data_IF_566361424322
#
_entry.id   IF_566361424322
#
_cell.length_a   1.000
_cell.length_b   1.000
_cell.length_c   1.000
_cell.angle_alpha   90.00
_cell.angle_beta   90.00
_cell.angle_gamma   90.00
#
_symmetry.space_group_name_H-M   'P 1'
#
loop_
_entity.id
_entity.type
_entity.pdbx_description
1 polymer ?
#
# COMPACT_ATOMS: atom_id res chain seq x y z
N UNK A 1 -22.39 35.45 50.11
CA UNK A 1 -21.46 35.23 51.46
C UNK A 1 -20.98 33.30 50.43
N UNK A 2 -20.13 33.30 50.43
CA UNK A 2 -19.47 31.70 50.07
C UNK A 2 -19.36 31.18 51.00
N UNK A 3 -20.07 30.16 51.53
CA UNK A 3 -19.83 29.14 52.20
C UNK A 3 -18.21 28.21 52.40
N UNK A 4 -17.66 28.04 53.22
CA UNK A 4 -16.31 27.47 53.42
C UNK A 4 -15.94 26.51 52.35
N UNK A 5 -15.42 26.38 51.40
CA UNK A 5 -14.76 25.36 50.45
C UNK A 5 -14.78 23.67 50.78
N UNK A 6 -15.95 23.07 50.89
CA UNK A 6 -15.92 22.08 50.90
C UNK A 6 -15.03 21.09 50.55
N UNK A 7 -13.35 21.09 50.80
CA UNK A 7 -12.83 20.25 50.20
C UNK A 7 -13.30 18.75 50.07
N UNK A 8 -13.24 18.09 49.34
CA UNK A 8 -13.53 17.04 49.13
C UNK A 8 -12.58 15.88 49.48
N UNK A 9 -12.44 15.41 50.80
CA UNK A 9 -11.52 14.04 50.89
C UNK A 9 -10.56 13.22 49.30
N UNK A 10 -9.82 13.33 49.67
CA UNK A 10 -8.88 12.08 48.54
C UNK A 10 -9.57 11.02 48.69
N UNK A 11 -10.09 10.16 47.68
CA UNK A 11 -10.70 8.73 47.80
C UNK A 11 -12.04 8.92 48.65
N UNK A 12 -12.89 9.44 49.14
CA UNK A 12 -14.08 9.83 49.28
C UNK A 12 -15.50 9.93 48.54
N UNK A 13 -14.95 10.07 47.13
CA UNK A 13 -16.03 10.02 46.04
C UNK A 13 -15.68 8.81 45.89
N UNK A 14 -16.89 7.73 45.24
CA UNK A 14 -16.94 6.44 45.44
C UNK A 14 -18.17 6.01 44.25
N UNK A 15 -18.44 5.16 43.57
CA UNK A 15 -19.40 4.79 42.54
C UNK A 15 -20.58 5.51 42.78
N UNK A 16 -21.00 4.74 43.75
CA UNK A 16 -22.31 5.59 44.60
C UNK A 16 -22.81 6.98 44.46
N UNK A 17 -21.75 8.02 44.81
CA UNK A 17 -21.70 8.93 44.89
C UNK A 17 -21.93 9.83 43.88
N UNK A 18 -21.66 9.23 42.37
CA UNK A 18 -22.21 9.77 41.01
C UNK A 18 -22.72 9.28 40.26
N UNK A 19 -24.13 9.95 40.43
CA UNK A 19 -25.43 9.24 39.31
C UNK A 19 -24.78 8.99 38.17
N UNK A 20 -25.40 7.73 37.36
CA UNK A 20 -25.23 7.70 36.24
C UNK A 20 -25.54 8.48 35.15
N UNK A 21 -24.20 8.77 34.23
CA UNK A 21 -24.59 9.68 33.19
C UNK A 21 -24.55 11.25 33.48
N UNK A 22 -23.90 11.25 35.23
CA UNK A 22 -24.08 12.70 35.37
C UNK A 22 -22.98 13.75 35.39
N UNK A 23 -21.82 12.95 34.73
CA UNK A 23 -20.76 13.63 34.29
C UNK A 23 -20.88 13.74 33.17
N UNK A 24 -20.22 15.45 32.59
CA UNK A 24 -19.74 15.74 31.13
C UNK A 24 -18.36 16.29 30.76
N UNK A 25 -18.18 16.13 29.70
CA UNK A 25 -17.29 16.84 29.72
C UNK A 25 -16.53 17.99 30.16
N UNK A 26 -17.62 19.36 30.41
CA UNK A 26 -17.23 20.33 31.49
C UNK A 26 -17.29 20.13 33.00
N UNK A 27 -17.38 18.49 33.16
CA UNK A 27 -17.15 18.62 34.63
C UNK A 27 -15.55 18.32 34.77
N UNK A 28 -15.12 17.63 33.50
CA UNK A 28 -13.46 17.54 33.76
C UNK A 28 -13.10 18.31 32.87
N UNK A 29 -11.48 18.97 33.48
CA UNK A 29 -10.81 19.76 32.98
C UNK A 29 -10.14 18.85 31.82
N UNK A 30 -9.66 20.70 30.82
CA UNK A 30 -9.26 19.37 30.08
C UNK A 30 -7.83 19.48 30.07
N UNK A 31 -7.37 17.79 29.73
CA UNK A 31 -6.29 17.40 30.05
C UNK A 31 -5.62 16.72 30.65
N UNK A 32 -6.82 16.90 31.89
CA UNK A 32 -6.57 16.25 33.21
C UNK A 32 -7.15 14.76 32.79
N UNK A 33 -7.43 13.98 32.51
CA UNK A 33 -7.50 12.23 32.32
C UNK A 33 -6.52 11.90 32.04
N UNK A 34 -5.92 11.04 32.15
CA UNK A 34 -4.43 10.39 31.66
C UNK A 34 -4.93 9.30 30.82
N UNK A 35 -3.96 8.21 30.36
CA UNK A 35 -4.40 6.65 29.59
C UNK A 35 -4.48 5.75 31.02
N UNK A 36 -3.92 6.11 32.01
CA UNK A 36 -3.64 5.42 33.43
C UNK A 36 -4.99 5.64 34.08
N UNK A 37 -6.08 6.66 34.10
CA UNK A 37 -7.07 6.83 34.13
C UNK A 37 -8.51 6.38 33.67
N UNK A 38 -8.08 5.65 32.50
CA UNK A 38 -8.94 5.26 31.66
C UNK A 38 -8.56 3.61 31.71
N UNK A 39 -9.65 2.72 31.99
CA UNK A 39 -9.92 1.42 31.45
C UNK A 39 -10.04 1.57 29.56
N UNK A 40 -9.03 1.81 29.03
CA UNK A 40 -9.60 1.68 27.69
C UNK A 40 -9.83 -0.25 26.94
N UNK A 41 -9.95 -1.06 27.93
CA UNK A 41 -10.65 -2.22 27.16
C UNK A 41 -12.24 -2.11 27.57
N UNK A 42 -12.33 -1.18 27.50
CA UNK A 42 -14.50 -0.70 27.80
C UNK A 42 -14.43 -0.14 26.84
N UNK A 43 -13.42 0.71 26.03
CA UNK A 43 -14.09 1.57 25.24
C UNK A 43 -13.61 1.18 23.68
N UNK A 44 -14.97 0.16 23.41
CA UNK A 44 -15.21 0.13 22.08
C UNK A 44 -15.28 0.69 20.69
N UNK A 45 -15.36 1.99 20.74
CA UNK A 45 -15.39 3.26 20.30
C UNK A 45 -14.54 4.04 20.21
N UNK A 46 -13.49 4.13 20.57
CA UNK A 46 -12.71 4.93 20.69
C UNK A 46 -10.91 4.78 20.56
N UNK A 47 -10.45 4.35 19.30
CA UNK A 47 -9.61 4.03 18.85
C UNK A 47 -8.28 3.45 19.51
N UNK A 48 -8.61 3.05 21.31
CA UNK A 48 -7.50 2.43 21.80
C UNK A 48 -7.39 1.39 22.23
N UNK A 49 -8.09 0.50 21.66
CA UNK A 49 -8.31 -0.98 21.64
C UNK A 49 -9.19 -1.97 20.96
N UNK A 50 -10.39 -1.21 20.06
CA UNK A 50 -11.07 -1.86 19.67
C UNK A 50 -10.84 -2.47 18.63
N UNK A 51 -11.55 -3.02 17.44
CA UNK A 51 -11.54 -3.66 16.51
C UNK A 51 -11.35 -2.68 15.21
N UNK A 52 -10.21 -3.11 14.26
CA UNK A 52 -9.87 -2.19 13.39
C UNK A 52 -11.26 -3.12 12.48
N UNK A 53 -11.23 -1.34 11.24
CA UNK A 53 -12.25 -1.76 10.35
C UNK A 53 -11.75 -1.34 9.36
N UNK A 54 -12.59 -1.67 8.14
CA UNK A 54 -12.51 -0.67 6.74
C UNK A 54 -11.52 -1.77 6.23
N UNK A 55 -10.37 -1.09 5.45
CA UNK A 55 -9.26 -2.23 5.21
C UNK A 55 -8.19 -2.65 5.68
N UNK A 56 -9.00 -2.26 7.22
CA UNK A 56 -7.89 -2.75 8.12
C UNK A 56 -8.72 -4.24 9.16
N UNK A 57 -7.65 -4.98 9.73
CA UNK A 57 -7.93 -6.09 10.43
C UNK A 57 -7.46 -6.27 11.79
N UNK A 58 -7.73 -7.03 12.43
CA UNK A 58 -6.75 -7.16 13.70
C UNK A 58 -7.99 -6.34 14.59
N UNK A 59 -6.57 -5.99 15.89
CA UNK A 59 -7.46 -4.89 16.60
C UNK A 59 -5.73 -3.74 16.98
N UNK A 60 -6.35 -2.61 17.20
CA UNK A 60 -5.44 -0.97 17.70
C UNK A 60 -4.69 -1.80 18.72
N UNK A 61 -3.67 -1.48 19.28
CA UNK A 61 -2.90 -0.62 18.30
C UNK A 61 -2.17 -1.41 17.19
N UNK A 62 -2.35 -2.63 16.72
CA UNK A 62 -1.44 -2.83 15.88
C UNK A 62 -2.29 -3.72 14.73
N UNK A 63 -3.07 -2.62 14.03
CA UNK A 63 -4.03 -3.54 12.78
C UNK A 63 -3.12 -3.79 11.87
N UNK A 64 -3.86 -4.81 10.98
CA UNK A 64 -2.74 -5.27 9.68
C UNK A 64 -3.93 -4.80 8.66
N UNK A 65 -3.28 -5.04 7.18
CA UNK A 65 -4.20 -4.96 6.37
C UNK A 65 -5.14 -6.28 6.06
N UNK A 66 -6.11 -5.81 6.11
CA UNK A 66 -7.24 -7.09 5.52
C UNK A 66 -7.10 -8.10 4.43
N UNK A 67 -7.00 -9.24 4.57
CA UNK A 67 -7.22 -9.88 2.95
C UNK A 67 -7.61 -9.34 1.96
N UNK A 68 -7.44 -9.22 0.82
CA UNK A 68 -8.10 -8.53 -0.27
C UNK A 68 -8.22 -6.96 -0.22
N UNK A 69 -7.57 -6.29 0.84
CA UNK A 69 -8.10 -4.99 0.73
C UNK A 69 -7.07 -4.04 -0.32
N UNK A 70 -5.93 -4.85 -0.64
CA UNK A 70 -5.49 -3.96 -1.77
C UNK A 70 -5.77 -4.55 -2.96
N UNK A 71 -6.72 -4.58 -3.94
CA UNK A 71 -6.55 -4.91 -5.16
C UNK A 71 -6.08 -4.20 -6.26
N UNK A 72 -6.98 -4.34 -7.69
CA UNK A 72 -6.21 -3.85 -8.78
C UNK A 72 -6.94 -1.59 -9.01
N UNK A 73 -8.03 -1.90 -8.43
CA UNK A 73 -8.72 -0.21 -7.58
C UNK A 73 -7.18 0.04 -6.76
N UNK A 74 -6.39 -0.37 -5.53
CA UNK A 74 -5.95 0.43 -5.09
C UNK A 74 -4.40 0.65 -5.97
N UNK A 75 -4.00 -0.16 -6.38
CA UNK A 75 -3.13 -0.56 -7.38
C UNK A 75 -3.24 0.75 -8.57
N UNK A 76 -3.76 1.49 -8.75
CA UNK A 76 -4.60 2.79 -9.44
C UNK A 76 -3.54 3.41 -10.74
N UNK A 77 -2.00 3.29 -10.69
CA UNK A 77 -0.98 3.43 -11.23
C UNK A 77 -0.23 2.34 -12.02
N UNK A 78 -0.84 1.03 -11.99
CA UNK A 78 0.06 0.13 -12.68
C UNK A 78 -0.63 0.11 -14.22
N UNK A 79 0.45 0.53 -14.76
CA UNK A 79 0.71 0.60 -16.66
C UNK A 79 1.56 0.03 -17.10
N UNK A 80 0.62 -1.58 -17.97
CA UNK A 80 1.29 -1.90 -18.71
C UNK A 80 1.66 -1.21 -20.30
N UNK A 81 3.14 -1.47 -20.74
CA UNK A 81 3.60 -0.87 -21.87
C UNK A 81 3.84 -2.26 -22.71
N UNK A 82 3.58 -2.16 -24.01
CA UNK A 82 4.54 -3.21 -24.86
C UNK A 82 5.40 -2.20 -25.59
N UNK A 83 6.38 -2.86 -26.33
CA UNK A 83 7.10 -2.50 -27.72
C UNK A 83 7.46 -3.83 -28.34
N UNK A 84 7.89 -3.54 -29.57
CA UNK A 84 8.27 -4.86 -30.49
C UNK A 84 8.62 -4.44 -31.84
N UNK A 85 9.63 -5.45 -32.18
CA UNK A 85 10.22 -5.03 -33.49
C UNK A 85 10.46 -6.37 -34.23
N UNK A 86 10.06 -6.25 -35.60
CA UNK A 86 10.64 -6.75 -36.62
C UNK A 86 12.02 -7.71 -36.72
N UNK A 87 12.29 -9.35 -35.95
CA UNK A 87 13.86 -9.64 -35.95
C UNK A 87 14.12 -10.45 -37.31
N UNK A 88 14.73 -9.85 -38.91
CA UNK A 88 15.07 -10.43 -39.76
C UNK A 88 15.44 -11.95 -39.71
N UNK A 89 15.54 -13.07 -40.40
CA UNK A 89 16.00 -14.59 -40.36
C UNK A 89 17.26 -14.52 -40.14
N UNK A 90 17.63 -15.66 -40.15
CA UNK A 90 19.20 -16.35 -40.74
C UNK A 90 20.32 -15.69 -39.61
N UNK A 91 19.78 -15.23 -38.08
CA UNK A 91 20.92 -14.41 -37.10
C UNK A 91 20.47 -13.12 -37.25
N UNK A 92 19.60 -12.69 -37.64
CA UNK A 92 19.57 -10.96 -37.57
C UNK A 92 19.37 -11.15 -36.03
N UNK A 93 19.77 -9.73 -36.02
CA UNK A 93 19.69 -9.48 -34.36
C UNK A 93 19.05 -8.49 -34.56
N UNK A 94 18.00 -8.09 -32.92
CA UNK A 94 17.74 -6.71 -32.61
C UNK A 94 17.65 -6.20 -31.36
N UNK A 95 17.27 -4.96 -30.99
CA UNK A 95 16.96 -4.44 -29.80
C UNK A 95 15.76 -4.01 -29.51
N UNK A 96 15.25 -3.86 -28.54
CA UNK A 96 13.64 -3.60 -28.31
C UNK A 96 13.44 -3.32 -26.35
N UNK A 97 13.15 -1.92 -26.44
CA UNK A 97 12.80 -1.09 -25.15
C UNK A 97 11.62 -0.83 -25.38
N UNK A 98 11.04 -1.53 -23.95
CA UNK A 98 9.58 -0.75 -23.65
C UNK A 98 9.78 0.40 -22.11
N UNK A 99 9.16 1.53 -22.84
CA UNK A 99 9.55 2.68 -21.82
C UNK A 99 8.07 3.01 -21.03
N UNK A 100 8.59 2.92 -19.38
CA UNK A 100 7.90 3.65 -18.86
C UNK A 100 7.25 5.43 -19.14
N UNK A 101 5.72 5.63 -19.12
CA UNK A 101 5.26 7.27 -19.14
C UNK A 101 5.94 7.68 -18.05
N UNK A 102 5.76 9.31 -19.14
CA UNK A 102 6.85 10.35 -17.87
C UNK A 102 5.82 10.22 -17.01
N UNK A 103 6.52 10.71 -15.55
CA UNK A 103 6.22 10.40 -14.10
C UNK A 103 5.90 9.45 -13.33
N UNK A 104 6.32 8.20 -14.25
CA UNK A 104 6.03 6.33 -14.03
C UNK A 104 7.52 5.82 -13.73
N UNK A 105 7.37 4.50 -12.88
CA UNK A 105 8.73 3.99 -12.40
C UNK A 105 8.42 2.64 -13.10
N UNK A 106 9.45 1.78 -13.76
CA UNK A 106 10.02 0.65 -13.52
C UNK A 106 9.32 -0.09 -12.63
N UNK A 107 8.45 -1.30 -12.48
CA UNK A 107 8.79 -2.13 -11.83
C UNK A 107 9.54 -3.54 -12.23
N UNK A 108 8.66 -3.93 -13.05
CA UNK A 108 9.55 -5.33 -13.39
C UNK A 108 8.99 -5.24 -15.41
N UNK A 109 9.67 -6.06 -16.11
CA UNK A 109 9.45 -6.04 -17.15
C UNK A 109 10.00 -7.68 -17.97
N UNK A 110 9.99 -7.87 -18.96
CA UNK A 110 9.72 -9.46 -19.54
C UNK A 110 9.72 -8.99 -21.18
N UNK A 111 10.39 -10.26 -22.01
CA UNK A 111 10.46 -10.34 -23.47
C UNK A 111 10.35 -11.69 -23.99
N UNK A 112 9.71 -11.87 -25.28
CA UNK A 112 9.64 -13.10 -26.24
C UNK A 112 9.51 -12.60 -27.27
N UNK A 113 10.48 -14.21 -28.20
CA UNK A 113 9.96 -14.09 -29.30
C UNK A 113 8.26 -15.25 -29.62
N UNK A 114 8.00 -14.56 -30.92
CA UNK A 114 6.75 -14.89 -31.29
C UNK A 114 7.16 -16.41 -31.57
N UNK A 115 8.17 -17.00 -31.87
CA UNK A 115 8.23 -18.59 -32.15
C UNK A 115 9.83 -18.98 -31.43
N UNK A 116 9.61 -20.21 -31.12
CA UNK A 116 10.85 -21.08 -30.35
C UNK A 116 12.34 -20.86 -31.44
N UNK A 117 12.48 -20.22 -32.28
CA UNK A 117 13.77 -20.22 -33.08
C UNK A 117 14.35 -18.89 -32.67
N UNK A 118 13.55 -17.81 -31.81
CA UNK A 118 14.25 -16.64 -31.42
C UNK A 118 14.71 -17.20 -30.23
N UNK A 119 15.90 -16.61 -30.15
CA UNK A 119 17.09 -16.57 -28.52
C UNK A 119 17.39 -15.01 -28.09
N UNK A 120 16.81 -15.15 -26.67
CA UNK A 120 17.06 -13.95 -26.04
C UNK A 120 18.66 -13.86 -25.76
N UNK A 121 19.63 -13.49 -26.35
CA UNK A 121 20.93 -12.99 -25.47
C UNK A 121 20.91 -11.75 -24.16
N UNK A 122 19.93 -11.04 -23.96
CA UNK A 122 19.68 -10.29 -23.13
C UNK A 122 18.37 -9.93 -22.65
N UNK A 123 17.67 -9.53 -21.36
CA UNK A 123 16.63 -9.10 -21.06
C UNK A 123 16.56 -8.29 -19.81
N UNK A 124 16.89 -7.15 -19.49
CA UNK A 124 17.02 -6.69 -18.27
C UNK A 124 16.42 -4.70 -18.39
N UNK A 125 16.42 -4.38 -16.81
CA UNK A 125 16.02 -3.36 -16.66
C UNK A 125 16.54 -1.89 -17.40
N UNK A 126 16.82 -0.53 -17.98
CA UNK A 126 17.22 0.06 -18.33
C UNK A 126 16.86 1.37 -17.11
N UNK A 127 17.76 1.60 -16.32
CA UNK A 127 17.03 2.09 -14.58
C UNK A 127 16.26 2.03 -14.42
N UNK A 128 15.31 2.98 -14.01
CA UNK A 128 13.86 3.00 -13.26
C UNK A 128 12.52 3.13 -14.38
N UNK A 129 13.00 3.14 -15.58
CA UNK A 129 12.50 3.83 -16.90
C UNK A 129 12.00 2.83 -18.01
N UNK A 130 12.71 1.84 -17.78
CA UNK A 130 12.87 0.98 -19.55
C UNK A 130 12.95 -0.44 -18.97
N UNK A 131 12.26 -1.62 -19.62
CA UNK A 131 12.94 -2.99 -19.71
C UNK A 131 13.19 -3.00 -21.19
N UNK A 132 14.39 -3.34 -21.49
CA UNK A 132 14.84 -3.87 -22.98
C UNK A 132 15.18 -5.22 -22.82
N UNK A 133 15.53 -5.62 -24.22
CA UNK A 133 15.59 -7.12 -24.66
C UNK A 133 16.01 -7.25 -25.85
N UNK A 134 17.33 -7.62 -26.07
CA UNK A 134 18.23 -8.11 -27.11
C UNK A 134 17.87 -9.63 -27.68
N UNK A 135 17.64 -9.84 -28.93
CA UNK A 135 17.89 -11.26 -29.63
C UNK A 135 18.32 -11.09 -30.60
N UNK A 136 18.58 -12.79 -30.87
CA UNK A 136 18.83 -13.24 -32.73
C UNK A 136 17.82 -14.33 -33.01
N UNK A 137 17.64 -14.28 -34.16
CA UNK A 137 16.38 -14.72 -35.01
C UNK A 137 17.10 -16.23 -36.07
N UNK A 138 17.21 -16.80 -35.46
CA UNK A 138 17.84 -18.14 -35.99
C UNK A 138 17.22 -19.36 -36.89
N UNK A 139 15.77 -18.87 -37.24
CA UNK A 139 14.72 -18.90 -37.91
C UNK A 139 14.58 -18.66 -39.47
N UNK A 140 13.88 -19.34 -40.24
CA UNK A 140 13.98 -18.54 -41.66
C UNK A 140 13.14 -17.50 -42.27
N UNK A 141 11.96 -17.42 -41.25
CA UNK A 141 11.35 -16.02 -41.91
C UNK A 141 11.50 -15.15 -40.18
N UNK A 142 10.66 -14.43 -40.52
CA UNK A 142 11.30 -12.77 -39.62
C UNK A 142 10.10 -13.12 -38.42
N UNK A 143 10.75 -12.45 -37.61
CA UNK A 143 10.04 -12.77 -36.28
C UNK A 143 9.97 -11.60 -35.05
N UNK A 144 8.73 -11.34 -34.70
CA UNK A 144 8.34 -10.19 -33.90
C UNK A 144 9.28 -10.62 -32.47
N UNK A 145 10.31 -9.83 -31.71
CA UNK A 145 10.61 -9.85 -30.80
C UNK A 145 9.57 -8.98 -29.88
N UNK A 146 9.46 -8.83 -28.91
CA UNK A 146 8.28 -8.06 -27.81
C UNK A 146 8.59 -8.05 -26.81
N UNK A 147 9.08 -6.97 -26.57
CA UNK A 147 9.55 -6.11 -24.64
C UNK A 147 8.30 -5.65 -24.19
N UNK A 148 8.12 -5.90 -22.71
CA UNK A 148 6.68 -5.72 -22.34
C UNK A 148 7.48 -5.24 -20.79
N UNK A 149 7.16 -4.03 -20.16
CA UNK A 149 7.23 -3.39 -18.81
C UNK A 149 6.02 -3.25 -17.80
N UNK A 150 5.95 -3.12 -16.72
CA UNK A 150 5.28 -2.82 -15.75
C UNK A 150 5.60 -1.52 -15.53
N UNK A 151 5.17 -0.68 -15.22
CA UNK A 151 4.97 0.69 -14.88
C UNK A 151 4.49 1.46 -13.81
N UNK A 152 4.78 1.67 -12.49
CA UNK A 152 4.23 2.30 -11.53
C UNK A 152 3.92 3.84 -11.40
N UNK A 153 2.74 4.74 -12.06
CA UNK A 153 2.66 5.94 -11.65
C UNK A 153 3.07 6.25 -9.98
N UNK A 154 3.74 7.89 -10.46
CA UNK A 154 4.14 8.18 -9.05
C UNK A 154 3.25 9.29 -8.67
#
# INVERSE_FOLDING_TARGET
MGGPDRAVKNDSIIAPDVATNSLTGGDVADNSLKGVDIDESTLSSIGGGGPAGGDLTGRYPNPEIAADAVGSTELRGLIHVEDSAEIPPMGGVGLVSAFCPDGSQLINGGASFAFPSGELSRSEPVGAIAWEAEGQNNGMVAQTLTVDANCLER
#
